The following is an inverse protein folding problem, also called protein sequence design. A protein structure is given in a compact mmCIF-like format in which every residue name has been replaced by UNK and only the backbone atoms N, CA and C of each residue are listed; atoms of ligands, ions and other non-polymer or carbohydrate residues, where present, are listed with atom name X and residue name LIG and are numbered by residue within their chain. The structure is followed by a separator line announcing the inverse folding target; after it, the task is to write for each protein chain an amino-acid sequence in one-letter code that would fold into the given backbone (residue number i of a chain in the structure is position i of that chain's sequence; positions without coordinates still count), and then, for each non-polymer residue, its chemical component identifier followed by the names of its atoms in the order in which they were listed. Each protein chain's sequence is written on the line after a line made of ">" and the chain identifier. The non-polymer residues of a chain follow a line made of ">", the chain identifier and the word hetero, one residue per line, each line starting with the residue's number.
data_IF_309568325974
#
_entry.id   IF_309568325974
#
_cell.length_a   1.000
_cell.length_b   1.000
_cell.length_c   1.000
_cell.angle_alpha   90.00
_cell.angle_beta   90.00
_cell.angle_gamma   90.00
#
_symmetry.space_group_name_H-M   'P 1'
#
loop_
_entity.id
_entity.type
_entity.pdbx_description
1 polymer ?
#
# COMPACT_ATOMS: atom_id res chain seq x y z
N UNK A 1 -16.34 -25.04 5.11
CA UNK A 1 -14.74 -25.39 6.06
C UNK A 1 -14.29 -23.91 6.26
N UNK A 2 -14.81 -23.69 7.06
CA UNK A 2 -14.31 -22.00 8.13
C UNK A 2 -14.30 -22.26 9.40
N UNK A 3 -13.40 -21.87 10.01
CA UNK A 3 -13.33 -21.76 11.18
C UNK A 3 -11.65 -21.55 11.35
N UNK A 4 -11.03 -20.79 12.12
CA UNK A 4 -9.23 -20.34 12.57
C UNK A 4 -8.46 -19.86 11.20
N UNK A 5 -8.47 -18.72 11.12
CA UNK A 5 -7.54 -17.73 10.38
C UNK A 5 -7.80 -16.49 10.82
N UNK A 6 -7.99 -16.24 11.76
CA UNK A 6 -7.95 -14.09 11.97
C UNK A 6 -7.62 -14.05 13.80
N UNK A 7 -6.23 -14.50 13.49
CA UNK A 7 -5.84 -13.99 15.26
C UNK A 7 -5.94 -12.26 15.35
N UNK A 8 -5.88 -11.56 14.41
CA UNK A 8 -5.92 -10.23 14.50
C UNK A 8 -7.38 -9.68 15.21
N UNK A 9 -8.23 -10.40 15.55
CA UNK A 9 -9.54 -10.12 16.03
C UNK A 9 -9.84 -9.66 17.45
N UNK A 10 -8.48 -10.28 18.24
CA UNK A 10 -8.53 -10.39 19.92
C UNK A 10 -7.72 -8.95 19.83
N UNK A 11 -7.20 -8.06 19.12
CA UNK A 11 -6.66 -6.61 19.38
C UNK A 11 -7.56 -5.44 19.62
N UNK A 12 -8.83 -5.81 20.28
CA UNK A 12 -10.08 -4.75 19.55
C UNK A 12 -9.87 -3.79 20.36
N UNK A 13 -9.12 -3.12 21.38
CA UNK A 13 -9.57 -2.04 22.32
C UNK A 13 -8.16 -0.89 22.35
N UNK A 14 -7.30 -1.43 21.34
CA UNK A 14 -5.56 -0.84 21.22
C UNK A 14 -5.41 0.09 19.91
N UNK A 15 -6.34 0.10 19.02
CA UNK A 15 -5.76 -0.03 17.46
C UNK A 15 -5.05 1.54 17.35
N UNK A 16 -5.91 2.43 17.74
CA UNK A 16 -5.28 3.86 17.49
C UNK A 16 -4.09 4.30 18.67
N UNK A 17 -4.00 3.45 19.59
CA UNK A 17 -3.04 3.58 20.49
C UNK A 17 -1.22 2.86 19.78
N UNK A 18 -1.47 2.40 18.84
CA UNK A 18 0.06 2.32 17.60
C UNK A 18 0.07 3.01 16.82
N UNK A 19 -0.63 4.00 16.77
CA UNK A 19 -0.33 5.32 15.72
C UNK A 19 0.64 6.03 16.35
N UNK A 20 1.60 6.37 14.86
CA UNK A 20 3.10 6.66 15.01
C UNK A 20 3.31 8.34 14.42
N UNK A 21 3.75 9.03 15.11
CA UNK A 21 4.07 9.88 14.68
C UNK A 21 5.04 9.56 13.15
N UNK A 22 5.43 10.84 12.29
CA UNK A 22 5.81 10.40 11.50
C UNK A 22 7.76 9.77 11.53
N UNK A 23 8.06 10.59 12.51
CA UNK A 23 9.36 11.00 13.04
C UNK A 23 9.61 9.07 13.58
N UNK A 24 8.52 8.86 14.57
CA UNK A 24 8.60 7.13 14.58
C UNK A 24 8.51 6.21 13.88
N UNK A 25 7.99 6.37 12.49
CA UNK A 25 7.66 5.89 11.94
C UNK A 25 8.70 5.56 11.09
N UNK A 26 9.43 6.61 10.41
CA UNK A 26 10.78 6.51 9.60
C UNK A 26 11.70 6.29 10.79
N UNK A 27 12.09 6.15 11.96
CA UNK A 27 12.70 6.09 13.18
C UNK A 27 13.16 4.20 12.70
N UNK A 28 11.95 3.62 12.84
CA UNK A 28 11.40 2.39 13.02
C UNK A 28 11.59 1.39 11.72
N UNK A 29 11.01 2.27 10.62
CA UNK A 29 10.90 1.65 9.22
C UNK A 29 11.67 2.43 8.32
N UNK A 30 12.74 3.15 8.46
CA UNK A 30 13.27 3.59 7.20
C UNK A 30 14.21 2.69 6.65
N UNK A 31 14.63 2.17 7.71
CA UNK A 31 16.02 0.86 6.79
C UNK A 31 15.05 0.32 5.47
N UNK A 32 13.52 -0.09 6.23
CA UNK A 32 12.73 -1.36 5.37
C UNK A 32 12.34 -0.54 4.32
N UNK A 33 12.05 0.61 4.16
CA UNK A 33 11.34 1.66 3.28
C UNK A 33 12.61 1.60 2.33
N UNK A 34 13.81 2.04 2.45
CA UNK A 34 15.38 2.02 1.44
C UNK A 34 15.16 0.32 1.23
N UNK A 35 15.04 -0.80 1.94
CA UNK A 35 15.08 -1.91 1.17
C UNK A 35 14.63 -2.33 0.01
N UNK A 36 12.69 -1.31 0.25
CA UNK A 36 12.11 -2.07 -0.64
C UNK A 36 11.50 -1.53 -1.65
N UNK A 37 12.32 0.02 -1.83
CA UNK A 37 12.27 1.19 -2.79
C UNK A 37 12.46 0.55 -4.25
N UNK A 38 11.58 0.97 -5.01
CA UNK A 38 12.16 1.08 -6.70
C UNK A 38 12.20 2.45 -7.04
N UNK A 39 12.67 2.65 -8.29
CA UNK A 39 13.00 3.71 -8.67
C UNK A 39 11.35 5.00 -8.77
N UNK A 40 10.40 4.38 -8.67
CA UNK A 40 8.95 5.14 -8.62
C UNK A 40 8.33 4.86 -7.32
N UNK A 41 8.85 3.81 -6.63
CA UNK A 41 8.50 3.48 -5.12
C UNK A 41 9.03 3.64 -4.82
N UNK A 42 9.49 5.11 -4.08
CA UNK A 42 10.70 5.81 -3.17
C UNK A 42 10.39 5.66 -1.87
N UNK A 43 11.36 5.54 -1.27
CA UNK A 43 11.53 5.22 0.72
C UNK A 43 10.28 6.75 1.33
N UNK A 44 10.36 7.49 0.60
CA UNK A 44 9.27 8.81 1.04
C UNK A 44 7.98 8.32 0.64
N UNK A 45 7.47 7.98 -0.50
CA UNK A 45 6.55 7.32 -0.43
C UNK A 45 5.90 6.68 -0.38
N UNK A 46 6.36 5.45 0.13
CA UNK A 46 5.81 4.16 0.94
C UNK A 46 5.99 4.61 2.42
N UNK A 47 6.77 5.91 2.96
CA UNK A 47 6.65 6.32 4.01
C UNK A 47 5.54 6.83 4.29
N UNK A 48 4.90 7.73 3.18
CA UNK A 48 4.09 8.56 3.57
C UNK A 48 1.90 7.80 2.92
N UNK A 49 2.20 6.82 2.25
CA UNK A 49 1.28 5.85 2.18
C UNK A 49 1.05 5.20 3.62
N UNK A 50 2.27 5.04 4.55
CA UNK A 50 1.75 4.01 5.42
C UNK A 50 1.09 5.13 6.52
N UNK A 51 1.84 6.13 6.20
CA UNK A 51 1.33 6.93 7.20
C UNK A 51 -0.07 7.59 7.22
N UNK A 52 -0.49 7.95 6.10
CA UNK A 52 -2.02 8.26 5.42
C UNK A 52 -3.09 7.49 5.59
N UNK A 53 -2.47 5.87 5.12
CA UNK A 53 -3.22 4.47 5.52
C UNK A 53 -3.80 4.47 6.86
N UNK A 54 -2.97 4.26 7.56
CA UNK A 54 -2.67 3.62 8.45
C UNK A 54 -2.10 4.19 9.93
N UNK A 55 -1.85 5.45 10.32
CA UNK A 55 -0.80 6.19 10.73
C UNK A 55 0.33 5.65 11.18
N UNK A 56 1.08 4.75 10.25
CA UNK A 56 2.33 3.74 10.50
C UNK A 56 2.35 2.81 11.94
N UNK A 57 0.98 2.32 11.97
CA UNK A 57 0.36 1.12 12.66
C UNK A 57 0.30 0.24 11.71
N UNK A 58 1.22 -1.17 12.14
CA UNK A 58 1.14 -2.43 11.20
C UNK A 58 0.05 -3.20 11.69
N UNK A 59 -1.28 -2.87 12.14
CA UNK A 59 -2.23 -3.85 12.60
C UNK A 59 -3.70 -3.00 12.33
N UNK A 60 -3.45 -1.89 11.91
CA UNK A 60 -4.72 -0.64 11.88
C UNK A 60 -6.01 -1.24 11.24
N UNK A 61 -7.02 -1.27 11.17
CA UNK A 61 -8.02 -1.69 11.00
C UNK A 61 -9.04 -0.49 10.04
N UNK A 62 -9.94 -0.65 9.43
CA UNK A 62 -11.29 0.01 9.03
C UNK A 62 -11.89 0.24 9.95
N UNK A 63 -12.79 1.43 10.10
CA UNK A 63 -14.26 1.20 10.97
C UNK A 63 -14.82 0.25 10.68
N UNK A 64 -15.39 -0.49 11.73
CA UNK A 64 -16.20 -1.00 11.59
C UNK A 64 -17.59 -0.85 11.60
N UNK A 65 -18.81 -1.71 11.07
CA UNK A 65 -19.91 -1.66 10.37
C UNK A 65 -20.84 -2.75 11.13
N UNK A 66 -22.06 -2.79 11.16
CA UNK A 66 -23.11 -3.56 10.84
C UNK A 66 -23.72 -4.51 9.78
N UNK A 67 -23.17 -5.30 9.53
CA UNK A 67 -23.76 -6.43 8.34
C UNK A 67 -25.08 -7.57 8.44
N UNK A 68 -25.96 -7.15 7.77
CA UNK A 68 -26.80 -8.18 7.88
C UNK A 68 -26.16 -9.32 7.38
N UNK A 69 -26.62 -10.33 7.91
CA UNK A 69 -25.72 -11.73 7.77
C UNK A 69 -25.84 -12.98 8.60
N UNK A 70 -26.07 -14.39 8.53
CA UNK A 70 -26.47 -15.43 9.31
C UNK A 70 -25.32 -15.94 10.25
N UNK A 71 -24.40 -15.51 9.56
CA UNK A 71 -23.28 -15.68 10.47
C UNK A 71 -23.33 -14.66 11.69
N UNK A 72 -23.43 -15.22 13.25
CA UNK A 72 -23.06 -14.32 14.17
C UNK A 72 -21.98 -13.56 14.44
N UNK A 73 -20.50 -14.07 14.06
CA UNK A 73 -19.57 -13.64 13.86
C UNK A 73 -19.08 -12.97 13.29
N UNK A 74 -20.05 -12.51 11.64
CA UNK A 74 -19.81 -11.12 10.91
C UNK A 74 -20.98 -10.24 11.29
N UNK A 75 -21.89 -10.11 12.25
CA UNK A 75 -23.03 -9.07 12.54
C UNK A 75 -22.40 -7.85 12.80
N UNK A 76 -21.14 -7.78 13.18
CA UNK A 76 -20.45 -6.53 13.66
C UNK A 76 -18.71 -6.38 13.08
N UNK A 77 -18.50 -6.34 12.04
CA UNK A 77 -16.97 -6.39 11.85
C UNK A 77 -16.46 -5.55 10.92
N UNK A 78 -15.28 -5.19 10.81
CA UNK A 78 -14.86 -4.15 10.21
C UNK A 78 -15.36 -4.13 8.29
N UNK A 79 -15.49 -2.72 8.07
CA UNK A 79 -16.06 -2.64 7.18
C UNK A 79 -15.71 -3.03 5.35
N UNK A 80 -13.86 -3.70 5.70
CA UNK A 80 -13.66 -4.49 4.73
C UNK A 80 -12.60 -4.97 5.09
N UNK A 81 -11.69 -6.36 4.11
CA UNK A 81 -10.45 -6.53 4.66
C UNK A 81 -9.33 -5.76 4.57
N UNK A 82 -9.47 -4.77 4.41
CA UNK A 82 -8.57 -4.13 4.50
C UNK A 82 -7.44 -3.81 5.97
N UNK A 83 -6.24 -4.09 6.23
CA UNK A 83 -5.77 -4.29 7.59
C UNK A 83 -3.85 -3.52 7.11
N UNK A 84 -3.54 -3.10 8.21
CA UNK A 84 -1.75 -2.85 8.19
C UNK A 84 -1.85 -1.34 8.25
N UNK A 85 -0.82 -0.87 8.01
CA UNK A 85 -0.12 0.57 7.81
C UNK A 85 -0.41 0.49 6.49
N UNK A 86 -0.55 0.14 4.96
CA UNK A 86 -1.27 0.40 3.81
C UNK A 86 -3.08 -0.49 3.47
N UNK A 87 -3.77 -0.51 4.35
CA UNK A 87 -5.00 -0.80 4.17
C UNK A 87 -5.30 -1.91 3.39
N UNK A 88 -4.52 -3.17 3.21
CA UNK A 88 -4.30 -4.24 2.48
C UNK A 88 -5.32 -4.83 2.23
N UNK A 89 -5.91 -5.04 1.47
CA UNK A 89 -7.57 -6.02 1.29
C UNK A 89 -7.20 -7.64 0.77
N UNK A 90 -7.39 -8.66 1.44
CA UNK A 90 -7.70 -10.37 0.95
C UNK A 90 -6.73 -10.30 0.02
N UNK A 91 -8.07 -9.36 -1.60
CA UNK A 91 -7.90 -9.52 -2.99
C UNK A 91 -6.09 -8.73 -3.04
N UNK A 92 -6.06 -7.33 -2.73
CA UNK A 92 -4.59 -6.99 -2.79
C UNK A 92 -3.60 -7.88 -2.45
N UNK A 93 -3.90 -8.93 -1.28
CA UNK A 93 -2.65 -9.47 -0.61
C UNK A 93 -2.16 -10.68 -1.73
N UNK A 94 -3.66 -11.23 -2.47
CA UNK A 94 -3.06 -12.05 -2.69
C UNK A 94 -2.72 -12.09 -4.09
N UNK A 95 -2.76 -10.71 -4.52
CA UNK A 95 -2.29 -10.24 -6.19
C UNK A 95 -0.74 -10.31 -5.48
N UNK A 96 -0.40 -9.15 -4.63
CA UNK A 96 0.91 -8.69 -4.19
C UNK A 96 1.82 -9.82 -4.05
N UNK A 97 1.68 -10.78 -3.26
CA UNK A 97 2.42 -12.44 -2.82
C UNK A 97 3.22 -12.53 -4.58
N UNK A 98 2.54 -12.32 -5.38
CA UNK A 98 3.03 -12.68 -6.57
C UNK A 98 4.47 -11.77 -6.88
N UNK A 99 4.69 -11.15 -6.28
CA UNK A 99 5.87 -10.29 -6.40
C UNK A 99 6.69 -9.91 -5.28
N UNK A 100 8.08 -9.73 -5.09
CA UNK A 100 8.77 -9.15 -4.45
C UNK A 100 9.42 -8.03 -5.06
N UNK A 101 10.90 -7.66 -3.92
CA UNK A 101 11.88 -6.67 -4.61
C UNK A 101 12.89 -7.33 -4.21
N UNK A 102 13.87 -7.20 -5.19
CA UNK A 102 15.32 -7.46 -5.20
C UNK A 102 15.64 -6.41 -6.16
N UNK A 103 17.07 -5.87 -5.47
CA UNK A 103 17.98 -4.95 -5.74
C UNK A 103 16.84 -3.63 -6.50
N UNK A 104 16.20 -3.40 -5.78
CA UNK A 104 15.48 -2.21 -6.40
C UNK A 104 14.35 -2.57 -7.36
N UNK A 105 14.07 -3.84 -8.03
CA UNK A 105 13.44 -4.39 -8.80
C UNK A 105 12.10 -5.29 -8.61
N UNK A 106 11.24 -5.14 -9.11
CA UNK A 106 10.18 -5.70 -9.17
C UNK A 106 10.35 -7.31 -9.83
N UNK A 107 10.47 -8.36 -8.87
CA UNK A 107 10.54 -9.52 -9.33
C UNK A 107 9.23 -10.29 -9.61
N UNK A 108 8.89 -11.18 -10.49
CA UNK A 108 7.64 -12.21 -10.27
C UNK A 108 8.02 -13.40 -9.67
N UNK A 109 7.03 -14.16 -8.97
CA UNK A 109 6.92 -15.07 -8.39
C UNK A 109 7.36 -16.33 -9.61
N UNK A 110 8.22 -17.42 -9.27
CA UNK A 110 8.70 -18.34 -10.17
C UNK A 110 9.08 -19.41 -10.27
N UNK A 111 9.68 -20.46 -10.21
CA UNK A 111 10.33 -21.77 -10.20
C UNK A 111 10.99 -21.43 -9.06
N UNK A 112 11.10 -22.62 -7.91
CA UNK A 112 11.72 -22.00 -7.04
C UNK A 112 13.49 -22.59 -7.46
N UNK A 113 13.91 -22.66 -8.22
CA UNK A 113 15.50 -23.31 -9.19
C UNK A 113 15.68 -21.95 -9.58
N UNK A 114 14.98 -20.95 -10.44
CA UNK A 114 15.12 -19.83 -10.80
C UNK A 114 15.46 -18.72 -9.64
N UNK A 115 16.83 -18.44 -9.39
CA UNK A 115 17.48 -17.74 -8.39
C UNK A 115 17.13 -15.78 -8.68
N UNK A 116 16.50 -15.51 -10.26
CA UNK A 116 15.85 -14.27 -9.97
C UNK A 116 13.75 -14.39 -10.15
N UNK A 117 14.02 -15.55 -9.34
CA UNK A 117 12.36 -15.29 -8.63
C UNK A 117 12.43 -15.09 -7.47
N UNK A 118 11.01 -14.44 -6.93
CA UNK A 118 10.90 -14.81 -5.40
C UNK A 118 10.67 -15.91 -4.83
N UNK A 119 11.14 -16.13 -3.88
CA UNK A 119 11.05 -17.59 -3.21
C UNK A 119 9.99 -17.21 -1.80
N UNK A 120 9.53 -17.86 -1.15
CA UNK A 120 8.99 -18.06 -0.01
C UNK A 120 8.01 -16.95 0.22
N UNK A 121 6.87 -17.03 -0.88
CA UNK A 121 5.69 -15.56 -0.82
C UNK A 121 4.38 -16.30 0.09
N UNK A 122 4.37 -17.71 0.68
CA UNK A 122 3.51 -17.89 1.23
C UNK A 122 3.69 -17.34 2.83
N UNK A 123 4.93 -17.46 3.18
CA UNK A 123 5.03 -16.52 4.52
C UNK A 123 5.00 -14.86 4.74
N UNK A 124 4.01 -14.79 3.58
CA UNK A 124 3.94 -13.11 3.73
C UNK A 124 2.73 -12.67 4.60
N UNK A 125 3.02 -11.85 5.03
CA UNK A 125 1.61 -11.17 6.11
C UNK A 125 1.39 -9.95 6.43
N UNK A 126 0.04 -9.01 5.84
CA UNK A 126 0.15 -7.83 6.13
C UNK A 126 0.19 -7.03 7.14
N UNK A 127 0.47 -8.19 8.33
CA UNK A 127 0.82 -7.24 9.39
C UNK A 127 2.23 -7.02 9.87
N UNK A 128 2.97 -7.49 8.93
CA UNK A 128 4.41 -7.53 9.33
C UNK A 128 5.31 -6.42 9.02
N UNK A 129 5.60 -5.68 9.19
CA UNK A 129 5.80 -4.11 8.36
C UNK A 129 6.71 -4.27 7.25
N UNK A 130 8.13 -5.51 7.41
CA UNK A 130 9.12 -5.66 6.14
C UNK A 130 8.17 -6.43 5.03
N UNK A 131 7.12 -7.01 5.29
CA UNK A 131 6.40 -7.50 4.38
C UNK A 131 5.12 -6.51 3.98
N UNK A 132 4.40 -6.23 4.63
CA UNK A 132 3.76 -4.84 3.93
C UNK A 132 4.19 -4.11 3.17
N UNK A 133 5.60 -3.23 3.56
CA UNK A 133 5.93 -2.83 2.49
C UNK A 133 6.31 -3.58 1.27
N UNK A 134 6.70 -4.32 0.87
CA UNK A 134 7.75 -5.03 0.15
C UNK A 134 6.30 -5.37 -0.71
N UNK A 135 4.97 -5.77 -0.01
CA UNK A 135 3.94 -6.17 -1.31
C UNK A 135 3.36 -5.12 -1.68
N UNK A 136 3.09 -3.83 -0.75
CA UNK A 136 3.07 -2.51 -0.83
C UNK A 136 3.59 -1.97 -2.69
N UNK A 137 5.29 -2.02 -2.29
CA UNK A 137 6.15 -1.26 -3.45
C UNK A 137 6.07 -1.83 -4.36
N UNK A 138 5.89 -3.31 -4.38
CA UNK A 138 6.25 -4.47 -5.53
C UNK A 138 4.79 -4.26 -6.31
N UNK A 139 3.66 -4.41 -5.88
CA UNK A 139 2.47 -4.37 -6.43
C UNK A 139 2.17 -3.16 -7.25
N UNK A 140 2.43 -1.85 -6.55
CA UNK A 140 2.27 -0.77 -7.44
C UNK A 140 3.14 -0.20 -8.33
N UNK A 141 4.38 -0.95 -7.73
CA UNK A 141 5.75 -0.35 -9.14
C UNK A 141 4.92 -0.83 -10.65
N UNK A 142 4.81 -2.30 -10.37
CA UNK A 142 4.00 -2.98 -11.21
C UNK A 142 2.98 -2.91 -11.80
N UNK A 143 2.18 -2.14 -11.23
CA UNK A 143 0.62 -1.58 -11.58
C UNK A 143 0.95 -0.08 -12.63
N UNK A 144 1.94 0.52 -11.90
CA UNK A 144 2.37 1.91 -12.69
C UNK A 144 2.74 1.66 -14.45
N UNK A 145 4.21 0.73 -14.30
CA UNK A 145 4.56 0.27 -15.40
C UNK A 145 3.59 -0.26 -16.27
N UNK A 146 2.50 -1.01 -15.38
CA UNK A 146 1.63 -1.76 -16.76
C UNK A 146 0.26 -0.72 -17.11
N UNK A 147 0.45 0.29 -16.79
CA UNK A 147 -0.74 1.16 -16.69
C UNK A 147 0.00 2.40 -17.66
N UNK A 148 1.41 2.81 -17.43
CA UNK A 148 1.88 3.62 -18.37
C UNK A 148 2.21 2.98 -19.06
N UNK A 149 2.70 1.79 -19.32
CA UNK A 149 3.64 1.13 -20.39
C UNK A 149 5.39 1.07 -20.68
N UNK A 150 5.85 0.20 -20.82
CA UNK A 150 7.37 -0.05 -20.61
C UNK A 150 7.71 1.13 -21.21
N UNK A 151 7.79 1.73 -22.45
CA UNK A 151 7.91 2.32 -23.55
C UNK A 151 7.60 3.96 -23.04
N UNK A 152 6.89 4.70 -22.60
CA UNK A 152 6.29 5.32 -21.69
C UNK A 152 6.46 5.89 -20.74
N UNK A 153 7.48 5.27 -19.84
CA UNK A 153 8.21 5.42 -18.73
C UNK A 153 8.75 6.31 -18.86
N UNK A 154 9.88 6.50 -19.65
CA UNK A 154 11.04 7.65 -19.83
C UNK A 154 10.33 8.84 -20.12
N UNK A 155 8.66 9.18 -20.37
CA UNK A 155 8.55 10.67 -20.82
C UNK A 155 7.42 10.88 -19.82
N UNK A 156 7.25 9.91 -18.62
CA UNK A 156 6.27 10.43 -17.52
C UNK A 156 6.80 10.60 -16.40
N UNK A 157 6.81 11.99 -15.82
CA UNK A 157 7.85 12.26 -14.86
C UNK A 157 7.03 11.97 -13.50
N UNK A 158 8.71 11.83 -12.74
CA UNK A 158 8.51 10.72 -11.41
C UNK A 158 7.29 11.35 -10.57
N UNK A 159 6.80 12.52 -10.26
CA UNK A 159 5.63 12.83 -9.70
C UNK A 159 4.07 11.94 -10.24
N UNK A 160 4.20 12.38 -11.36
CA UNK A 160 3.33 11.87 -12.55
C UNK A 160 3.05 10.24 -12.35
N UNK A 161 4.20 9.31 -12.03
CA UNK A 161 3.87 8.08 -11.58
C UNK A 161 4.03 7.64 -10.23
N UNK A 162 3.85 8.57 -9.41
CA UNK A 162 4.04 8.35 -8.15
C UNK A 162 2.49 8.92 -7.68
N UNK A 163 1.83 9.75 -8.22
CA UNK A 163 0.22 10.43 -7.87
C UNK A 163 -0.35 9.50 -8.97
N UNK A 164 0.12 8.61 -9.86
CA UNK A 164 -0.47 7.25 -10.39
C UNK A 164 -0.32 5.94 -9.26
N UNK A 165 0.47 6.35 -8.43
CA UNK A 165 0.86 5.35 -7.74
C UNK A 165 -0.81 5.36 -6.59
N UNK A 166 -0.25 6.57 -6.10
CA UNK A 166 -1.66 6.56 -4.63
C UNK A 166 -2.71 6.75 -5.71
N UNK A 167 -3.10 7.18 -6.32
CA UNK A 167 -4.36 6.75 -7.10
C UNK A 167 -4.46 5.07 -7.57
N UNK A 168 -4.05 4.72 -7.82
CA UNK A 168 -3.85 2.98 -7.78
C UNK A 168 -4.17 2.47 -6.50
N UNK A 169 -3.43 2.96 -5.16
CA UNK A 169 -3.45 2.20 -3.93
C UNK A 169 -5.03 2.58 -3.57
N UNK A 170 -5.22 4.19 -3.98
CA UNK A 170 -6.63 4.61 -2.86
C UNK A 170 -7.82 3.63 -4.11
N UNK A 171 -7.91 3.55 -5.33
CA UNK A 171 -9.12 3.68 -5.90
C UNK A 171 -9.11 2.16 -6.92
N UNK A 172 -7.97 1.73 -7.25
CA UNK A 172 -7.54 0.52 -7.82
C UNK A 172 -7.34 0.57 -9.23
N UNK A 173 -6.80 -0.34 -9.77
CA UNK A 173 -6.10 -0.06 -11.49
C UNK A 173 -6.50 0.28 -12.39
N UNK A 174 -8.05 0.53 -12.20
CA UNK A 174 -8.95 0.69 -13.41
C UNK A 174 -9.05 1.93 -13.35
N UNK A 175 -9.30 2.92 -11.88
CA UNK A 175 -9.15 4.11 -11.60
C UNK A 175 -7.83 5.05 -11.88
N UNK A 176 -6.59 4.21 -11.71
CA UNK A 176 -5.25 4.28 -12.57
C UNK A 176 -5.16 4.59 -14.08
N UNK A 177 -5.76 3.64 -14.68
CA UNK A 177 -5.78 3.60 -16.16
C UNK A 177 -6.53 4.53 -16.31
N UNK A 178 -7.99 5.21 -16.22
CA UNK A 178 -8.36 6.27 -16.65
C UNK A 178 -7.81 7.27 -16.28
N UNK A 179 -7.35 7.51 -14.90
CA UNK A 179 -6.21 8.58 -14.88
C UNK A 179 -5.09 9.21 -15.74
N UNK A 180 -4.57 7.86 -16.17
CA UNK A 180 -3.56 8.04 -16.76
C UNK A 180 -3.78 8.04 -18.46
N UNK A 181 -5.33 7.32 -19.02
CA UNK A 181 -5.53 8.06 -20.34
C UNK A 181 -6.24 9.17 -20.35
N UNK A 182 -6.66 10.32 -19.31
CA UNK A 182 -6.86 11.25 -18.79
C UNK A 182 -5.49 12.38 -18.91
N UNK A 183 -4.12 11.98 -19.13
CA UNK A 183 -3.09 12.60 -19.06
C UNK A 183 -2.64 13.16 -17.82
N UNK A 184 -2.95 12.22 -16.88
CA UNK A 184 -2.63 12.72 -15.66
C UNK A 184 -3.44 13.59 -14.77
N UNK A 185 -4.92 14.02 -15.35
CA UNK A 185 -5.56 14.59 -15.22
C UNK A 185 -6.72 14.39 -14.27
N UNK A 186 -7.24 14.75 -12.95
CA UNK A 186 -8.26 14.55 -12.32
C UNK A 186 -9.34 15.14 -12.60
N UNK A 187 -10.75 14.31 -12.54
CA UNK A 187 -12.28 14.89 -12.98
C UNK A 187 -12.57 15.75 -11.90
N UNK A 188 -13.01 16.59 -12.11
CA UNK A 188 -13.93 17.40 -11.10
C UNK A 188 -14.46 16.60 -9.86
N UNK A 189 -14.11 16.68 -8.16
CA UNK A 189 -14.85 16.09 -7.24
C UNK A 189 -14.63 14.40 -7.56
N UNK A 190 -13.71 13.89 -8.57
CA UNK A 190 -13.24 12.38 -8.18
C UNK A 190 -13.35 11.87 -6.62
N UNK A 191 -14.02 10.72 -6.66
CA UNK A 191 -14.33 9.92 -5.72
C UNK A 191 -14.28 8.73 -5.44
N UNK A 192 -13.76 8.15 -4.29
CA UNK A 192 -12.64 6.80 -4.36
C UNK A 192 -13.43 6.11 -2.97
N UNK A 193 -14.65 5.43 -3.00
CA UNK A 193 -15.29 5.42 -1.68
C UNK A 193 -15.96 6.88 -0.75
N UNK A 194 -15.32 7.04 -0.03
CA UNK A 194 -15.74 7.79 1.24
C UNK A 194 -14.30 9.45 0.52
N UNK A 195 -13.19 8.88 0.22
CA UNK A 195 -12.13 9.85 -0.10
C UNK A 195 -12.54 10.76 -1.15
N UNK A 196 -11.98 11.76 -0.94
CA UNK A 196 -11.64 12.86 -2.50
C UNK A 196 -10.64 12.84 -2.76
N UNK A 197 -10.25 12.07 -4.26
CA UNK A 197 -8.84 11.94 -4.65
C UNK A 197 -8.09 13.41 -4.82
N UNK A 198 -8.21 14.65 -4.83
CA UNK A 198 -7.26 15.55 -5.26
C UNK A 198 -7.00 15.56 -3.14
N UNK A 199 -7.84 16.26 -2.78
CA UNK A 199 -7.39 15.85 -0.95
C UNK A 199 -6.55 14.72 -0.66
N UNK A 200 -6.69 13.93 -0.98
CA UNK A 200 -5.77 12.74 -0.96
C UNK A 200 -4.40 12.61 -0.98
N UNK A 201 -4.35 12.78 -2.40
CA UNK A 201 -3.06 12.96 -3.38
C UNK A 201 -2.17 14.49 -2.83
N UNK A 202 -2.90 15.68 -1.85
CA UNK A 202 -2.48 16.81 -1.65
C UNK A 202 -1.70 16.08 0.04
N UNK A 203 -2.32 15.27 0.68
CA UNK A 203 -2.17 13.86 1.54
C UNK A 203 -0.91 13.50 1.46
N UNK A 204 -0.41 12.87 0.37
CA UNK A 204 0.54 12.18 0.34
C UNK A 204 1.65 12.89 0.04
N UNK A 205 1.55 13.90 -0.90
CA UNK A 205 2.57 14.94 -1.33
C UNK A 205 2.95 15.52 -0.29
N UNK A 206 2.44 15.84 0.96
CA UNK A 206 3.15 16.76 1.92
C UNK A 206 3.55 15.63 2.74
N UNK A 207 3.29 14.11 3.10
CA UNK A 207 3.58 13.57 3.88
C UNK A 207 4.81 13.19 3.55
N UNK A 208 5.12 12.66 2.15
CA UNK A 208 6.01 12.81 1.34
C UNK A 208 7.58 13.46 1.09
N UNK A 209 6.90 14.85 0.94
CA UNK A 209 7.74 16.05 1.41
C UNK A 209 8.30 15.98 3.14
N UNK A 210 7.49 15.56 4.11
CA UNK A 210 8.31 15.39 5.36
C UNK A 210 8.77 14.58 5.69
N UNK A 211 8.47 13.09 5.36
CA UNK A 211 9.76 12.26 5.50
C UNK A 211 10.69 12.54 4.08
N UNK A 212 11.29 13.41 3.33
CA UNK A 212 12.22 13.90 3.11
C UNK A 212 12.86 14.47 3.10
N UNK A 213 12.40 15.38 4.84
CA UNK A 213 13.37 16.18 5.82
C UNK A 213 13.27 15.00 6.95
N UNK A 214 12.74 14.06 6.84
CA UNK A 214 13.28 13.08 8.58
C UNK A 214 14.52 12.59 7.70
N UNK A 215 14.38 12.16 6.47
CA UNK A 215 15.79 11.40 5.62
C UNK A 215 16.47 12.19 5.90
N UNK A 216 16.36 13.22 5.60
CA UNK A 216 17.84 14.03 5.42
C UNK A 216 18.42 14.45 6.52
N UNK A 217 17.42 14.30 7.47
CA UNK A 217 17.96 14.91 9.32
C UNK A 217 18.35 13.38 9.89
N UNK A 218 18.82 12.22 9.37
CA UNK A 218 18.79 10.88 9.87
C UNK A 218 20.53 10.40 9.48
#
# INVERSE_FOLDING_TARGET
>A
YHTFNKPTEVLFPLEHSLDKHPAETWKQYGSLFRKHATSVITPELLAALAQVEGGGNPVARTYWRWHLTWNPLGLYQPASSAVGMYQITDGTFQEATRYCIHNHRVVEDGPWHNPNSCWFNSLYSRVVPSHAIQLTSALLDRRVVSTVGPGRMGMVTLRQKQNLAAVIHLCGAGAGHAYAARGFRLTYHQRCGAHDVRDYLARVDAMTYQFARLAAAS
#
